data_IF_582945104189
#
_entry.id   IF_582945104189
#
_cell.length_a   1.000
_cell.length_b   1.000
_cell.length_c   1.000
_cell.angle_alpha   90.00
_cell.angle_beta   90.00
_cell.angle_gamma   90.00
#
_symmetry.space_group_name_H-M   'P 1'
#
loop_
_entity.id
_entity.type
_entity.pdbx_description
1 polymer ?
#
# COMPACT_ATOMS: atom_id res chain seq x y z
N UNK A 1 -6.99 0.12 -9.80
CA UNK A 1 -5.62 0.07 -9.06
C UNK A 1 -3.95 -0.20 -9.21
N UNK A 2 -3.23 0.58 -9.59
CA UNK A 2 -1.91 0.36 -9.37
C UNK A 2 -0.95 0.13 -7.72
N UNK A 3 -0.30 -0.19 -7.58
CA UNK A 3 0.56 -0.48 -6.42
C UNK A 3 1.53 -0.01 -6.78
N UNK A 4 2.11 0.68 -6.55
CA UNK A 4 3.95 1.19 -6.70
C UNK A 4 4.88 0.72 -5.18
N UNK A 5 5.73 0.00 -6.04
CA UNK A 5 6.74 -0.31 -4.94
C UNK A 5 7.69 0.56 -4.63
N UNK A 6 8.44 0.46 -3.60
CA UNK A 6 9.70 1.30 -2.81
C UNK A 6 10.66 1.22 -3.89
N UNK A 7 10.96 0.07 -4.69
CA UNK A 7 11.99 -0.47 -5.99
C UNK A 7 11.18 0.56 -7.05
N UNK A 8 10.02 1.33 -7.19
CA UNK A 8 9.81 2.01 -8.49
C UNK A 8 8.81 1.26 -9.34
N UNK A 9 8.86 -0.60 -8.98
CA UNK A 9 8.15 -1.25 -9.94
C UNK A 9 6.72 -0.70 -9.58
N UNK A 10 5.64 -0.72 -10.81
CA UNK A 10 4.73 -0.52 -10.71
C UNK A 10 3.97 -2.46 -10.90
N UNK A 11 2.85 -2.22 -10.42
CA UNK A 11 2.20 -3.71 -10.22
C UNK A 11 0.62 -3.36 -10.41
N UNK A 12 -0.02 -3.88 -11.31
CA UNK A 12 -1.58 -4.00 -11.02
C UNK A 12 -2.05 -5.19 -9.65
N UNK A 13 -3.50 -4.46 -9.51
CA UNK A 13 -3.87 -5.69 -8.28
C UNK A 13 -3.53 -7.13 -9.11
N UNK A 14 -4.43 -7.44 -9.86
CA UNK A 14 -4.04 -8.93 -10.39
C UNK A 14 -2.69 -9.43 -10.15
N UNK A 15 -1.52 -8.35 -10.98
CA UNK A 15 -0.25 -9.34 -10.37
C UNK A 15 0.03 -9.42 -8.81
N UNK A 16 -0.43 -8.58 -8.53
CA UNK A 16 -0.24 -9.00 -6.82
C UNK A 16 -0.94 -9.83 -6.17
N UNK A 17 -2.22 -9.76 -6.79
CA UNK A 17 -2.98 -10.94 -6.38
C UNK A 17 -2.36 -12.05 -6.74
N UNK A 18 -1.69 -12.27 -7.88
CA UNK A 18 -1.03 -13.48 -8.36
C UNK A 18 0.67 -14.15 -7.22
N UNK A 19 1.03 -13.23 -7.05
CA UNK A 19 2.62 -13.19 -6.36
C UNK A 19 2.20 -13.57 -4.87
N UNK A 20 0.50 -13.04 -4.25
CA UNK A 20 0.40 -13.74 -3.31
C UNK A 20 -0.16 -15.29 -2.85
N UNK A 21 -0.62 -15.22 -4.47
CA UNK A 21 -1.13 -17.29 -4.57
C UNK A 21 -0.22 -17.69 -4.58
N UNK A 22 1.32 -17.47 -5.47
CA UNK A 22 2.01 -18.45 -6.18
C UNK A 22 2.94 -18.40 -5.12
N UNK A 23 2.77 -17.47 -3.42
CA UNK A 23 3.49 -17.42 -2.38
C UNK A 23 5.10 -16.94 -2.84
N UNK A 24 5.82 -16.10 -3.80
CA UNK A 24 6.78 -15.46 -4.29
C UNK A 24 6.53 -13.70 -3.28
N UNK A 25 5.38 -13.67 -2.90
CA UNK A 25 5.04 -12.50 -1.37
C UNK A 25 4.48 -13.23 -0.62
N UNK A 26 4.95 -13.23 0.50
CA UNK A 26 3.73 -13.59 2.15
C UNK A 26 4.91 -13.00 2.81
N UNK A 27 3.13 -12.12 3.43
CA UNK A 27 2.79 -11.14 4.93
C UNK A 27 2.83 -11.86 5.85
N UNK A 28 3.73 -11.64 7.03
CA UNK A 28 3.79 -12.57 8.19
C UNK A 28 3.11 -11.36 9.45
N UNK A 29 3.47 -9.97 9.34
CA UNK A 29 2.59 -9.08 10.24
C UNK A 29 3.03 -7.27 9.96
N UNK A 30 2.17 -7.12 10.11
CA UNK A 30 2.21 -5.20 9.51
C UNK A 30 1.97 -4.30 10.94
N UNK A 31 2.56 -2.90 11.18
CA UNK A 31 2.12 -2.00 11.89
C UNK A 31 2.39 -1.00 11.78
N UNK A 32 1.41 -0.28 11.68
CA UNK A 32 1.24 1.06 11.13
C UNK A 32 2.16 1.79 12.42
N UNK A 33 2.91 2.88 11.71
CA UNK A 33 3.47 3.72 13.09
C UNK A 33 3.25 4.94 12.96
N UNK A 34 2.49 5.19 11.92
CA UNK A 34 1.49 6.93 11.98
C UNK A 34 0.85 6.57 10.64
N UNK A 35 -0.06 7.77 10.95
CA UNK A 35 -1.14 7.92 9.34
C UNK A 35 -1.67 9.40 10.13
N UNK A 36 -1.67 9.82 8.77
CA UNK A 36 -2.47 11.72 9.12
C UNK A 36 -3.00 11.53 7.43
N UNK A 37 -4.07 11.93 7.80
CA UNK A 37 -4.78 12.18 6.34
C UNK A 37 -5.13 14.23 6.37
N UNK A 38 -5.03 14.06 5.08
CA UNK A 38 -5.08 15.71 4.95
C UNK A 38 -6.21 16.05 3.87
N UNK A 39 -7.41 16.59 4.26
CA UNK A 39 -8.48 16.52 3.43
C UNK A 39 -7.73 17.61 1.97
N UNK A 40 -8.47 17.68 0.90
CA UNK A 40 -8.49 18.27 -0.59
C UNK A 40 -9.53 18.54 -0.77
N UNK A 41 -10.12 19.91 -0.20
CA UNK A 41 -11.50 20.20 0.08
C UNK A 41 -12.90 18.60 0.51
N UNK A 42 -13.88 18.97 -0.39
CA UNK A 42 -14.71 17.52 0.31
C UNK A 42 -14.42 16.25 -0.07
N UNK A 43 -14.19 16.32 -1.07
CA UNK A 43 -14.18 15.02 -1.66
C UNK A 43 -12.69 14.42 -2.46
N UNK A 44 -11.75 14.93 -1.68
CA UNK A 44 -10.28 14.23 -2.40
C UNK A 44 -9.28 14.49 -0.79
N UNK A 45 -8.90 13.37 -1.11
CA UNK A 45 -7.65 13.88 0.42
C UNK A 45 -6.89 13.17 0.27
N UNK A 46 -5.74 13.45 1.08
CA UNK A 46 -4.41 12.73 0.80
C UNK A 46 -3.95 11.57 2.16
N UNK A 47 -3.93 10.50 2.05
CA UNK A 47 -2.81 10.07 3.26
C UNK A 47 -1.99 10.03 3.49
N UNK A 48 -1.20 10.10 4.33
CA UNK A 48 0.15 10.01 4.70
C UNK A 48 0.38 9.15 5.49
N UNK A 49 1.44 7.98 5.81
CA UNK A 49 1.70 6.59 6.23
C UNK A 49 2.87 6.27 6.46
N UNK A 50 3.41 5.46 6.94
CA UNK A 50 4.55 5.21 7.83
C UNK A 50 4.27 3.73 8.90
N UNK A 51 4.97 2.77 8.17
CA UNK A 51 4.70 1.33 8.95
C UNK A 51 6.10 0.42 8.23
N UNK A 52 5.49 -0.30 9.32
CA UNK A 52 6.94 -1.67 8.66
C UNK A 52 6.15 -3.13 8.65
N UNK A 53 6.66 -3.93 7.68
CA UNK A 53 5.58 -5.25 7.46
C UNK A 53 6.80 -6.00 7.62
N UNK A 54 6.84 -6.91 8.08
CA UNK A 54 7.64 -8.54 8.22
C UNK A 54 6.96 -9.28 6.93
N UNK A 55 7.55 -9.36 5.67
CA UNK A 55 7.21 -9.66 4.63
C UNK A 55 8.67 -10.82 3.84
N UNK A 56 8.29 -11.79 3.38
CA UNK A 56 8.97 -12.74 2.54
C UNK A 56 9.19 -12.07 1.17
N UNK A 57 9.91 -11.59 0.71
CA UNK A 57 9.44 -10.72 -0.96
C UNK A 57 10.21 -11.35 -1.90
N UNK A 58 10.05 -12.29 -3.03
CA UNK A 58 11.61 -12.73 -3.84
C UNK A 58 12.04 -14.34 -2.64
N UNK A 59 11.88 -14.97 -1.80
CA UNK A 59 12.52 -15.32 -0.57
C UNK A 59 13.54 -14.88 0.17
N UNK A 60 13.39 -13.51 -0.32
CA UNK A 60 13.73 -12.65 1.05
C UNK A 60 13.29 -12.28 1.95
N UNK A 61 12.92 -12.74 3.60
CA UNK A 61 12.28 -12.42 4.73
C UNK A 61 13.15 -10.78 5.23
N UNK A 62 12.40 -10.15 5.89
CA UNK A 62 13.06 -9.11 6.48
C UNK A 62 11.74 -8.57 6.99
N UNK A 63 11.84 -7.26 8.42
CA UNK A 63 11.06 -6.11 8.14
C UNK A 63 11.27 -5.08 7.40
N UNK A 64 10.62 -4.63 6.52
CA UNK A 64 10.47 -4.09 5.34
C UNK A 64 9.66 -2.63 6.13
N UNK A 65 10.81 -1.35 5.92
CA UNK A 65 9.69 0.17 6.02
C UNK A 65 8.88 0.56 5.02
N UNK A 66 7.85 0.95 5.45
CA UNK A 66 7.14 1.30 4.29
C UNK A 66 6.90 3.24 4.46
N UNK A 67 6.88 4.18 3.52
CA UNK A 67 6.20 5.50 3.70
C UNK A 67 5.31 5.65 2.44
N UNK A 68 4.20 5.74 2.65
CA UNK A 68 3.38 6.50 1.00
C UNK A 68 2.90 7.35 1.72
N UNK A 69 2.51 8.40 0.51
CA UNK A 69 1.47 8.93 0.32
C UNK A 69 0.59 8.30 -0.77
N UNK A 70 -0.80 8.40 -0.18
CA UNK A 70 -2.25 8.13 -1.58
C UNK A 70 -2.99 8.81 -1.56
N UNK A 71 -3.13 9.15 -2.84
CA UNK A 71 -4.74 9.96 -3.04
C UNK A 71 -5.86 9.40 -2.81
N UNK A 72 -6.83 9.81 -2.39
CA UNK A 72 -8.33 9.36 -2.30
C UNK A 72 -8.81 10.34 -2.72
N UNK A 73 -9.95 9.93 -3.41
CA UNK A 73 -11.44 10.34 -4.21
C UNK A 73 -12.48 9.69 -3.65
N UNK A 74 -13.60 10.58 -2.92
CA UNK A 74 -15.05 10.32 -3.10
C UNK A 74 -15.77 10.60 -4.20
N UNK A 75 -16.20 8.78 -4.37
CA UNK A 75 -16.91 7.96 -5.31
C UNK A 75 -18.52 7.79 -5.04
N UNK A 76 -19.65 8.05 -4.90
CA UNK A 76 -20.33 7.50 -4.19
C UNK A 76 -20.58 7.02 -2.78
N UNK A 77 -20.27 8.69 -2.44
CA UNK A 77 -20.17 8.11 -0.75
C UNK A 77 -18.92 7.60 -0.35
N UNK A 78 -18.06 6.84 -0.97
CA UNK A 78 -17.04 6.19 -0.61
C UNK A 78 -15.97 6.36 -1.02
N UNK A 79 -14.93 6.06 0.30
CA UNK A 79 -13.25 6.76 -0.26
C UNK A 79 -12.79 5.72 -1.03
N UNK A 80 -12.22 6.20 -1.87
CA UNK A 80 -11.48 5.15 -3.03
C UNK A 80 -9.72 5.91 -3.40
N UNK A 81 -8.53 4.72 -3.32
CA UNK A 81 -7.47 5.20 -3.63
C UNK A 81 -7.50 5.95 -4.89
N UNK A 82 -6.70 6.70 -5.55
CA UNK A 82 -6.53 7.09 -7.04
C UNK A 82 -5.38 6.88 -7.20
#
# INVERSE_FOLDING_TARGET
>A
MVIRHSGGVTQTKSEWLKTLKDGTFRYYDYHLLEANVTPIGKERAILSFRATTDASIYGYRKVWKMQFDTTFKKINGEWKPT
#
